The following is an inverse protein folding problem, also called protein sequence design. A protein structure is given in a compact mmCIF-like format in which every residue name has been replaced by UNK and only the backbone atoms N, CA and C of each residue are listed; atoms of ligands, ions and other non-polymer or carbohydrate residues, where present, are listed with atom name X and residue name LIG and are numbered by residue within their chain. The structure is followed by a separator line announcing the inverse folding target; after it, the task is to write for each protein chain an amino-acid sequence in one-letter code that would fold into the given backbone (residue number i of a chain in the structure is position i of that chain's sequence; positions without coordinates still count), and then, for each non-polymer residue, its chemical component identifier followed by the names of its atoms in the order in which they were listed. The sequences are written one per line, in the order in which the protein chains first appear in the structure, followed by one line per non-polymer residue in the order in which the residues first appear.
data_IF_098309512294
#
_entry.id   IF_098309512294
#
_cell.length_a   1.000
_cell.length_b   1.000
_cell.length_c   1.000
_cell.angle_alpha   90.00
_cell.angle_beta   90.00
_cell.angle_gamma   90.00
#
_symmetry.space_group_name_H-M   'P 1'
#
loop_
_entity.id
_entity.type
_entity.pdbx_description
1 polymer ?
#
# COMPACT_ATOMS: atom_id res chain seq x y z
N UNK A 1 49.91 9.29 -14.02
CA UNK A 1 48.81 7.70 -13.56
C UNK A 1 48.19 8.14 -13.96
N UNK A 2 47.77 6.39 -14.57
CA UNK A 2 46.28 6.05 -15.37
C UNK A 2 45.35 5.54 -14.20
N UNK A 3 44.29 6.20 -14.12
CA UNK A 3 43.19 5.34 -12.89
C UNK A 3 43.11 4.24 -14.02
N UNK A 4 42.90 3.12 -12.67
CA UNK A 4 42.48 2.40 -13.26
C UNK A 4 40.82 2.33 -13.02
N UNK A 5 40.06 1.96 -14.43
CA UNK A 5 38.58 2.05 -14.02
C UNK A 5 38.16 0.74 -13.44
N UNK A 6 37.45 0.38 -12.80
CA UNK A 6 36.60 -1.23 -12.37
C UNK A 6 36.01 -1.40 -13.67
N UNK A 7 36.09 -2.81 -14.05
CA UNK A 7 35.35 -3.34 -15.58
C UNK A 7 34.34 -3.25 -14.46
N UNK A 8 33.19 -3.30 -15.77
CA UNK A 8 32.13 -3.85 -15.21
C UNK A 8 31.79 -5.37 -15.00
N UNK A 9 30.89 -5.34 -13.86
CA UNK A 9 30.82 -6.94 -13.26
C UNK A 9 30.38 -8.08 -14.43
N UNK A 10 31.21 -9.28 -14.81
CA UNK A 10 31.27 -9.78 -15.95
C UNK A 10 29.99 -11.11 -16.04
N UNK A 11 28.97 -10.59 -15.55
CA UNK A 11 27.70 -11.57 -15.60
C UNK A 11 26.75 -10.85 -15.82
N UNK A 12 26.56 -9.13 -16.53
CA UNK A 12 25.79 -9.42 -17.79
C UNK A 12 25.51 -10.43 -18.89
N UNK A 13 25.03 -11.45 -18.30
CA UNK A 13 24.39 -12.71 -18.87
C UNK A 13 23.57 -12.10 -19.91
N UNK A 14 23.75 -11.96 -21.31
CA UNK A 14 22.57 -12.17 -22.40
C UNK A 14 21.72 -12.93 -22.03
N UNK A 15 20.49 -12.64 -20.76
CA UNK A 15 19.60 -13.43 -20.91
C UNK A 15 18.42 -13.79 -22.22
N UNK A 16 18.79 -14.35 -22.30
CA UNK A 16 17.85 -15.11 -23.83
C UNK A 16 16.44 -14.43 -23.72
N UNK A 17 15.96 -13.90 -25.05
CA UNK A 17 14.50 -13.09 -25.01
C UNK A 17 13.71 -14.07 -24.05
N UNK A 18 12.66 -13.53 -23.97
CA UNK A 18 11.59 -14.15 -22.87
C UNK A 18 10.94 -14.82 -23.98
N UNK A 19 10.41 -16.14 -23.75
CA UNK A 19 9.73 -17.60 -24.75
C UNK A 19 8.63 -16.37 -25.65
N UNK A 20 8.53 -16.82 -26.86
CA UNK A 20 7.15 -16.07 -27.47
C UNK A 20 6.03 -16.14 -26.43
N UNK A 21 5.42 -14.95 -26.19
CA UNK A 21 4.29 -15.15 -25.85
C UNK A 21 3.28 -16.33 -25.86
N UNK A 22 3.27 -17.38 -24.93
CA UNK A 22 2.30 -18.21 -25.35
C UNK A 22 0.98 -17.45 -24.51
N UNK A 23 0.46 -16.22 -24.81
CA UNK A 23 -1.09 -15.74 -24.25
C UNK A 23 -1.80 -17.13 -23.91
N UNK A 24 -2.04 -17.17 -22.74
CA UNK A 24 -3.17 -18.55 -22.30
C UNK A 24 -4.22 -18.31 -22.88
N UNK A 25 -5.12 -18.66 -23.57
CA UNK A 25 -6.32 -18.67 -24.28
C UNK A 25 -7.50 -18.23 -23.43
N UNK A 26 -7.61 -18.08 -22.30
CA UNK A 26 -8.73 -17.68 -21.27
C UNK A 26 -8.55 -15.84 -21.94
N UNK A 27 -9.80 -15.10 -22.11
CA UNK A 27 -10.16 -14.16 -22.27
C UNK A 27 -10.30 -13.40 -21.30
N UNK A 28 -10.57 -13.80 -19.92
CA UNK A 28 -11.17 -13.21 -18.76
C UNK A 28 -10.27 -13.70 -17.57
N UNK A 29 -9.46 -13.06 -17.29
CA UNK A 29 -9.15 -13.31 -15.73
C UNK A 29 -9.25 -14.21 -14.69
N UNK A 30 -10.92 -14.52 -14.38
CA UNK A 30 -11.14 -15.49 -13.84
C UNK A 30 -11.69 -16.60 -14.43
N UNK A 31 -10.87 -17.05 -15.67
CA UNK A 31 -11.03 -17.81 -16.98
C UNK A 31 -9.47 -18.79 -16.09
N UNK A 32 -8.82 -18.30 -15.93
CA UNK A 32 -7.49 -18.56 -15.62
C UNK A 32 -7.28 -19.82 -15.05
N UNK A 33 -6.66 -20.92 -15.13
CA UNK A 33 -6.75 -21.78 -13.92
C UNK A 33 -5.93 -21.30 -12.94
N UNK A 34 -6.48 -21.96 -11.64
CA UNK A 34 -6.43 -21.94 -10.23
C UNK A 34 -6.92 -20.42 -10.16
N UNK A 35 -7.50 -20.10 -10.36
CA UNK A 35 -8.59 -19.08 -9.99
C UNK A 35 -9.72 -19.91 -9.32
N UNK A 36 -10.16 -19.20 -8.23
CA UNK A 36 -11.14 -19.60 -7.15
C UNK A 36 -12.25 -18.62 -7.42
N UNK A 37 -13.76 -19.20 -7.91
CA UNK A 37 -14.79 -17.64 -7.96
C UNK A 37 -15.51 -18.30 -7.62
N UNK A 38 -16.19 -17.13 -6.87
CA UNK A 38 -17.11 -16.85 -5.70
C UNK A 38 -18.93 -16.84 -6.22
N UNK A 39 -19.81 -17.40 -6.64
CA UNK A 39 -20.47 -17.41 -7.77
C UNK A 39 -21.50 -18.04 -6.50
N UNK A 40 -22.94 -17.25 -7.07
CA UNK A 40 -24.59 -17.33 -6.24
C UNK A 40 -24.57 -19.01 -5.85
N UNK A 41 -23.87 -19.69 -6.53
CA UNK A 41 -24.56 -21.58 -6.62
C UNK A 41 -23.08 -21.75 -5.41
N UNK A 42 -21.99 -21.09 -4.78
CA UNK A 42 -21.49 -21.55 -4.16
C UNK A 42 -19.33 -21.19 -4.74
N UNK A 43 -18.93 -21.45 -4.21
CA UNK A 43 -17.19 -21.40 -4.71
C UNK A 43 -16.71 -22.86 -5.47
N UNK A 44 -15.88 -22.18 -6.52
CA UNK A 44 -15.51 -23.20 -7.47
C UNK A 44 -14.48 -22.57 -7.79
N UNK A 45 -13.51 -23.51 -8.41
CA UNK A 45 -12.02 -23.26 -8.46
C UNK A 45 -11.64 -23.57 -9.80
N UNK A 46 -11.03 -23.09 -11.28
CA UNK A 46 -10.79 -23.20 -12.22
C UNK A 46 -9.72 -24.13 -12.62
N UNK A 47 -10.21 -25.57 -12.85
CA UNK A 47 -9.10 -26.65 -13.06
C UNK A 47 -7.90 -26.51 -14.47
N UNK A 48 -6.51 -26.46 -13.86
CA UNK A 48 -5.91 -26.74 -14.88
C UNK A 48 -5.33 -28.32 -15.46
N UNK A 49 -6.62 -28.99 -15.94
CA UNK A 49 -6.38 -30.45 -16.25
C UNK A 49 -6.55 -31.52 -15.11
N UNK A 50 -6.36 -31.14 -13.91
CA UNK A 50 -6.90 -32.14 -12.65
C UNK A 50 -7.98 -31.73 -11.73
N UNK A 51 -8.27 -32.17 -10.86
CA UNK A 51 -8.96 -32.23 -9.76
C UNK A 51 -8.67 -31.16 -8.88
N UNK A 52 -9.39 -30.00 -9.15
CA UNK A 52 -8.83 -28.31 -8.57
C UNK A 52 -9.37 -28.37 -7.19
N UNK A 53 -8.00 -28.76 -5.69
CA UNK A 53 -8.57 -28.58 -4.72
C UNK A 53 -7.57 -26.86 -4.64
N UNK A 54 -8.80 -26.40 -3.69
CA UNK A 54 -8.47 -24.87 -3.41
C UNK A 54 -7.14 -24.47 -2.42
N UNK A 55 -6.72 -23.91 -2.60
CA UNK A 55 -5.27 -24.04 -1.87
C UNK A 55 -5.44 -23.05 -0.44
N UNK A 56 -4.84 -23.87 0.29
CA UNK A 56 -5.14 -23.36 1.70
C UNK A 56 -4.82 -21.53 2.31
N UNK A 57 -3.90 -21.19 1.08
CA UNK A 57 -3.52 -20.00 0.99
C UNK A 57 -4.76 -18.80 0.37
N UNK A 58 -5.77 -19.51 -0.17
CA UNK A 58 -7.13 -18.95 -0.65
C UNK A 58 -8.45 -19.06 -0.14
N UNK A 59 -8.16 -20.61 0.67
CA UNK A 59 -9.33 -21.19 1.11
C UNK A 59 -10.07 -20.73 2.31
N UNK A 60 -9.77 -19.74 2.89
CA UNK A 60 -10.46 -18.50 3.95
C UNK A 60 -10.71 -17.77 3.29
N UNK A 61 -10.83 -17.06 2.77
CA UNK A 61 -10.98 -16.13 2.04
C UNK A 61 -12.50 -15.45 1.39
N UNK A 62 -13.51 -14.71 1.80
CA UNK A 62 -14.49 -14.71 1.41
C UNK A 62 -14.86 -13.30 0.72
N UNK A 63 -14.95 -13.55 -0.72
CA UNK A 63 -15.61 -12.76 -1.63
C UNK A 63 -16.95 -12.10 -1.61
N UNK A 64 -17.77 -10.96 -2.45
CA UNK A 64 -19.06 -10.85 -2.90
C UNK A 64 -18.98 -12.12 -4.24
N UNK A 65 -19.92 -12.01 -4.66
CA UNK A 65 -20.27 -13.30 -5.49
C UNK A 65 -20.01 -12.31 -6.99
N UNK A 66 -19.55 -12.93 -7.89
CA UNK A 66 -19.17 -12.17 -9.12
C UNK A 66 -17.63 -12.00 -9.37
N UNK A 67 -16.90 -12.58 -8.40
CA UNK A 67 -15.52 -12.05 -8.09
C UNK A 67 -14.87 -13.27 -8.03
N UNK A 68 -13.15 -13.20 -8.69
CA UNK A 68 -12.69 -14.07 -8.22
C UNK A 68 -11.05 -13.79 -7.72
N UNK A 69 -10.58 -15.30 -7.15
CA UNK A 69 -9.41 -14.64 -6.77
C UNK A 69 -8.45 -15.87 -6.82
N UNK A 70 -6.91 -15.59 -7.06
CA UNK A 70 -6.23 -16.09 -7.37
C UNK A 70 -4.59 -15.80 -6.96
N UNK A 71 -3.73 -16.56 -6.69
CA UNK A 71 -2.66 -16.94 -6.24
C UNK A 71 -1.74 -16.28 -7.27
N UNK A 72 -1.03 -15.74 -6.58
CA UNK A 72 0.15 -14.84 -7.67
C UNK A 72 1.22 -14.96 -7.41
N UNK A 73 2.08 -14.96 -5.96
CA UNK A 73 3.39 -15.40 -6.01
C UNK A 73 3.99 -15.11 -4.19
N UNK A 74 4.60 -15.26 -3.86
CA UNK A 74 5.42 -14.81 -2.46
C UNK A 74 6.67 -14.34 -2.22
N UNK A 75 6.71 -13.34 -1.27
CA UNK A 75 8.00 -12.40 -1.14
C UNK A 75 7.59 -12.25 0.35
N UNK A 76 9.01 -12.58 0.96
CA UNK A 76 9.39 -12.23 2.48
C UNK A 76 8.54 -11.15 2.82
N UNK A 77 8.08 -10.81 3.65
CA UNK A 77 7.30 -9.62 4.63
C UNK A 77 7.28 -8.59 3.63
N UNK A 78 5.87 -8.35 2.40
CA UNK A 78 5.36 -7.54 1.93
C UNK A 78 4.93 -6.48 2.29
N UNK A 79 5.62 -5.40 2.20
CA UNK A 79 4.78 -4.21 3.02
C UNK A 79 4.33 -3.10 2.59
N UNK A 80 5.06 -2.95 0.73
CA UNK A 80 4.39 -1.88 0.01
C UNK A 80 4.32 -2.69 -1.16
N UNK A 81 3.41 -2.05 -2.39
CA UNK A 81 3.30 -3.10 -4.02
C UNK A 81 2.81 -1.75 -4.81
N UNK A 82 3.43 -1.73 -5.95
CA UNK A 82 3.76 -0.94 -6.91
C UNK A 82 3.76 -1.49 -8.25
N UNK A 83 2.88 -1.63 -9.40
CA UNK A 83 3.02 -1.77 -10.62
C UNK A 83 4.10 -0.98 -11.28
N UNK A 84 5.33 -1.63 -11.94
CA UNK A 84 6.18 -0.92 -13.28
C UNK A 84 5.20 -0.48 -14.35
N UNK A 85 5.17 0.48 -15.18
CA UNK A 85 4.57 1.00 -16.68
C UNK A 85 4.70 -0.34 -17.18
N UNK A 86 5.50 -1.10 -17.14
CA UNK A 86 5.60 -2.64 -17.91
C UNK A 86 5.16 -3.43 -17.45
N UNK A 87 4.43 -3.51 -16.43
CA UNK A 87 3.55 -4.75 -15.57
C UNK A 87 3.76 -5.61 -14.95
N UNK A 88 5.29 -5.30 -14.33
CA UNK A 88 5.91 -6.46 -12.97
C UNK A 88 4.93 -5.38 -12.34
N UNK A 89 5.21 -6.52 -10.86
CA UNK A 89 4.65 -6.05 -9.73
C UNK A 89 6.22 -5.82 -8.86
N UNK A 90 6.27 -4.82 -8.50
CA UNK A 90 7.15 -4.36 -7.29
C UNK A 90 6.76 -4.40 -5.95
N UNK A 91 7.62 -4.94 -4.91
CA UNK A 91 7.24 -4.99 -3.87
C UNK A 91 8.47 -4.67 -2.73
N UNK A 92 8.06 -3.55 -2.25
CA UNK A 92 9.31 -3.23 -1.09
C UNK A 92 9.11 -4.53 0.07
N UNK A 93 10.28 -5.11 0.27
CA UNK A 93 10.28 -5.91 1.35
C UNK A 93 11.69 -6.07 2.39
N UNK A 94 11.04 -5.12 3.75
CA UNK A 94 11.76 -4.89 4.44
C UNK A 94 12.12 -5.51 5.56
N UNK A 95 12.82 -5.92 6.18
CA UNK A 95 13.00 -6.54 7.65
C UNK A 95 11.96 -6.10 8.70
N UNK A 96 10.97 -6.35 9.14
CA UNK A 96 10.02 -6.56 10.11
C UNK A 96 10.32 -6.42 11.51
N UNK A 97 10.12 -6.17 12.29
CA UNK A 97 10.26 -6.29 14.04
C UNK A 97 9.67 -7.46 14.21
N UNK A 98 8.70 -7.35 14.22
CA UNK A 98 7.67 -8.86 14.34
C UNK A 98 7.21 -9.43 13.34
N UNK A 99 7.62 -9.16 12.07
CA UNK A 99 7.02 -10.29 10.35
C UNK A 99 8.39 -11.12 9.89
N UNK A 100 9.47 -10.77 10.65
CA UNK A 100 10.51 -12.12 9.87
C UNK A 100 11.41 -11.17 8.58
N UNK A 101 11.98 -11.87 8.34
CA UNK A 101 13.10 -11.25 7.27
C UNK A 101 12.47 -10.79 5.72
N UNK A 102 12.69 -9.84 5.21
CA UNK A 102 12.89 -9.28 4.03
C UNK A 102 13.03 -10.41 3.10
N UNK A 103 12.43 -9.97 1.76
CA UNK A 103 13.23 -10.87 0.69
C UNK A 103 14.92 -11.18 0.56
N UNK A 104 15.13 -12.19 0.54
CA UNK A 104 16.39 -12.78 0.83
C UNK A 104 17.07 -12.89 1.92
N UNK A 105 16.82 -12.64 3.22
CA UNK A 105 16.22 -12.80 4.43
C UNK A 105 17.11 -10.96 4.86
N UNK A 106 17.00 -10.21 3.90
CA UNK A 106 17.39 -8.66 4.11
C UNK A 106 15.96 -7.76 3.89
N UNK A 107 16.39 -6.56 3.78
CA UNK A 107 15.43 -5.35 3.84
C UNK A 107 15.83 -5.12 1.82
N UNK A 108 14.86 -5.30 1.25
CA UNK A 108 15.09 -5.25 -0.18
C UNK A 108 13.81 -4.88 -1.12
N UNK A 109 14.13 -4.53 -2.21
CA UNK A 109 12.55 -3.72 -3.03
C UNK A 109 13.20 -5.16 -4.28
N UNK A 110 12.08 -5.96 -4.62
CA UNK A 110 12.41 -7.27 -5.40
C UNK A 110 11.02 -7.05 -6.62
N UNK A 111 11.10 -7.41 -7.69
CA UNK A 111 10.08 -7.23 -8.92
C UNK A 111 9.51 -8.70 -8.90
N UNK A 112 8.71 -8.95 -9.34
CA UNK A 112 7.26 -9.92 -10.04
C UNK A 112 6.94 -9.98 -11.30
N UNK A 113 7.76 -10.32 -12.40
CA UNK A 113 7.15 -10.54 -13.72
C UNK A 113 6.06 -11.62 -13.69
N UNK A 114 4.83 -11.75 -15.09
CA UNK A 114 3.78 -12.21 -15.16
C UNK A 114 3.98 -12.30 -16.83
N UNK A 115 5.30 -12.47 -17.56
CA UNK A 115 5.62 -12.68 -18.69
C UNK A 115 4.65 -13.59 -19.97
N UNK A 116 4.15 -15.00 -19.40
CA UNK A 116 3.53 -15.58 -19.97
C UNK A 116 2.51 -15.39 -19.78
N UNK A 117 1.59 -14.24 -18.86
CA UNK A 117 0.68 -14.05 -18.58
C UNK A 117 -0.41 -14.89 -17.92
N UNK A 118 -0.02 -15.96 -17.04
CA UNK A 118 -0.52 -17.01 -16.30
C UNK A 118 -1.40 -16.93 -15.11
N UNK A 119 -1.04 -15.59 -14.62
CA UNK A 119 -1.55 -15.21 -13.47
C UNK A 119 -1.14 -15.20 -12.31
N UNK A 120 0.54 -16.22 -12.80
CA UNK A 120 1.26 -16.18 -11.37
C UNK A 120 2.62 -15.71 -11.65
N UNK A 121 3.42 -15.45 -10.55
CA UNK A 121 4.61 -14.58 -11.12
C UNK A 121 5.72 -15.78 -11.67
N UNK A 122 6.32 -15.11 -12.42
CA UNK A 122 7.66 -16.40 -12.78
C UNK A 122 8.85 -16.36 -12.42
N UNK A 123 8.75 -15.34 -11.61
CA UNK A 123 9.99 -15.26 -10.81
C UNK A 123 9.81 -14.54 -9.58
N UNK A 124 10.64 -14.01 -8.67
CA UNK A 124 11.11 -13.63 -7.48
C UNK A 124 12.56 -12.69 -7.39
N UNK A 125 12.44 -11.61 -8.39
CA UNK A 125 13.95 -10.74 -8.33
C UNK A 125 14.26 -10.35 -7.71
N UNK A 126 15.53 -9.81 -7.10
CA UNK A 126 16.11 -8.43 -6.36
C UNK A 126 16.26 -7.13 -7.67
N UNK A 127 15.33 -6.33 -7.21
CA UNK A 127 15.72 -4.96 -8.44
C UNK A 127 16.95 -4.25 -7.24
N UNK A 128 17.06 -4.20 -6.26
CA UNK A 128 17.43 -3.39 -5.01
C UNK A 128 17.65 -4.04 -3.49
N UNK A 129 19.10 -4.48 -3.28
CA UNK A 129 19.20 -5.13 -1.69
C UNK A 129 19.76 -3.71 -0.78
N UNK A 130 20.15 -4.90 0.30
CA UNK A 130 20.65 -4.05 1.20
C UNK A 130 20.50 -2.65 1.91
N UNK A 131 19.27 -2.46 1.66
CA UNK A 131 18.39 -1.05 2.23
C UNK A 131 18.24 -1.27 3.63
N UNK A 132 18.37 -0.43 4.59
CA UNK A 132 18.45 -0.37 5.87
C UNK A 132 17.02 -0.54 6.15
N UNK A 133 15.90 0.42 5.53
CA UNK A 133 14.49 0.47 5.40
C UNK A 133 14.36 0.59 4.30
N UNK A 134 13.09 -0.03 3.95
CA UNK A 134 12.44 0.83 2.82
C UNK A 134 11.20 0.10 2.19
N UNK A 135 10.16 1.13 2.25
CA UNK A 135 8.54 1.34 1.85
C UNK A 135 8.07 1.79 0.90
N UNK A 136 8.64 3.04 0.94
CA UNK A 136 7.98 3.90 -0.15
C UNK A 136 8.09 3.42 -2.05
N UNK A 137 7.69 3.54 -2.72
CA UNK A 137 7.86 3.08 -4.04
C UNK A 137 7.15 3.70 -5.51
N UNK A 138 7.47 4.71 -6.23
CA UNK A 138 7.04 4.88 -6.80
C UNK A 138 7.51 5.30 -8.59
N UNK A 139 6.36 4.97 -9.28
CA UNK A 139 7.16 4.86 -10.58
C UNK A 139 6.79 6.12 -11.12
N UNK A 140 7.59 7.06 -11.69
CA UNK A 140 7.52 8.69 -13.08
C UNK A 140 7.67 8.12 -14.13
N UNK A 141 7.16 8.76 -14.85
CA UNK A 141 7.71 8.49 -16.66
C UNK A 141 9.19 8.55 -16.85
N UNK A 142 9.77 9.06 -15.80
CA UNK A 142 11.45 8.87 -15.87
C UNK A 142 12.41 8.41 -15.26
N UNK A 143 11.72 7.71 -13.83
CA UNK A 143 12.49 8.06 -12.78
C UNK A 143 11.56 6.45 -11.92
N UNK A 144 12.53 6.04 -11.37
CA UNK A 144 11.86 4.98 -10.10
C UNK A 144 11.93 5.41 -8.45
N UNK A 145 11.77 6.01 -7.79
CA UNK A 145 11.44 6.56 -6.78
C UNK A 145 11.75 5.34 -5.99
N UNK A 146 12.36 5.61 -4.83
CA UNK A 146 11.90 4.57 -3.59
C UNK A 146 12.49 5.23 -2.29
N UNK A 147 12.21 4.42 -0.95
CA UNK A 147 12.77 4.77 0.30
C UNK A 147 13.65 4.29 0.24
N UNK A 148 14.94 4.53 1.33
CA UNK A 148 16.21 4.27 2.13
C UNK A 148 16.01 5.00 2.80
N UNK A 149 15.41 4.44 4.20
CA UNK A 149 16.07 4.47 5.73
C UNK A 149 15.24 6.02 5.46
N UNK A 150 16.01 7.12 6.11
CA UNK A 150 15.65 8.41 5.76
C UNK A 150 14.97 9.67 4.36
N UNK A 151 15.45 8.70 3.36
CA UNK A 151 15.80 9.28 1.95
C UNK A 151 15.03 8.80 0.91
N UNK A 152 14.52 9.79 0.58
CA UNK A 152 13.69 9.64 -0.74
C UNK A 152 15.05 9.70 -2.28
N UNK A 153 15.30 8.62 -2.51
CA UNK A 153 15.98 8.29 -3.49
C UNK A 153 15.16 7.76 -5.08
N UNK A 154 16.07 8.53 -6.20
CA UNK A 154 15.59 8.29 -7.54
C UNK A 154 16.79 7.23 -7.92
N UNK A 155 16.48 6.26 -9.38
CA UNK A 155 17.37 6.07 -10.36
C UNK A 155 16.58 6.34 -11.22
N UNK A 156 17.28 6.87 -12.58
CA UNK A 156 16.38 6.79 -14.02
C UNK A 156 16.04 5.59 -14.09
N UNK A 157 14.74 5.22 -14.79
CA UNK A 157 13.91 4.08 -15.24
C UNK A 157 13.48 4.64 -16.84
N UNK A 158 13.58 3.56 -17.44
CA UNK A 158 12.97 2.77 -18.54
C UNK A 158 11.73 1.81 -18.50
N UNK A 159 10.32 1.75 -19.24
CA UNK A 159 9.69 1.11 -19.15
C UNK A 159 10.41 -0.78 -19.67
N UNK A 160 10.30 -1.67 -18.84
CA UNK A 160 10.91 -3.03 -18.46
C UNK A 160 11.75 -3.19 -18.00
N UNK A 161 12.75 -2.01 -17.10
CA UNK A 161 13.63 -2.45 -16.64
C UNK A 161 13.78 -2.84 -15.44
N UNK A 162 14.14 -4.25 -15.21
CA UNK A 162 14.27 -4.92 -14.06
C UNK A 162 15.62 -5.10 -13.10
N UNK A 163 16.43 -3.80 -13.71
CA UNK A 163 17.45 -3.38 -12.66
C UNK A 163 17.46 -2.05 -12.55
N UNK A 164 18.38 -1.45 -11.57
CA UNK A 164 18.63 -0.28 -11.63
C UNK A 164 19.35 0.50 -12.62
N UNK A 165 19.03 1.28 -13.62
CA UNK A 165 20.02 2.06 -14.43
C UNK A 165 20.49 3.36 -14.26
N UNK A 166 21.35 3.36 -14.20
CA UNK A 166 22.53 4.77 -14.00
C UNK A 166 22.50 4.74 -12.36
N UNK A 167 23.01 5.65 -11.99
CA UNK A 167 23.30 6.19 -10.35
C UNK A 167 22.60 6.85 -9.45
N UNK A 168 22.46 6.00 -8.29
CA UNK A 168 21.36 6.84 -7.26
C UNK A 168 21.77 8.31 -7.33
N UNK A 169 20.54 8.82 -7.20
CA UNK A 169 20.32 10.23 -6.32
C UNK A 169 19.59 10.74 -5.54
N UNK A 170 20.25 10.97 -4.51
CA UNK A 170 18.95 11.42 -2.86
C UNK A 170 18.29 12.85 -3.88
N UNK A 171 17.25 12.41 -3.26
CA UNK A 171 15.88 13.65 -3.75
C UNK A 171 15.60 14.50 -2.53
N UNK A 172 15.63 13.97 -1.23
CA UNK A 172 15.36 14.77 0.13
C UNK A 172 16.03 13.50 1.15
N UNK A 173 16.27 14.17 2.36
CA UNK A 173 16.56 13.32 3.54
C UNK A 173 15.52 14.21 4.42
N UNK A 174 14.70 13.12 4.62
CA UNK A 174 13.57 13.54 5.47
C UNK A 174 13.66 13.39 6.76
N UNK A 175 14.16 13.93 7.89
CA UNK A 175 14.55 13.86 9.25
C UNK A 175 14.21 14.51 10.43
N UNK A 176 12.35 14.83 9.69
CA UNK A 176 12.02 15.26 11.28
C UNK A 176 11.62 15.05 11.95
N UNK A 177 11.38 13.43 11.87
CA UNK A 177 11.33 12.52 13.28
C UNK A 177 11.83 11.55 12.69
N UNK A 178 12.66 10.54 13.67
CA UNK A 178 12.83 9.20 13.54
C UNK A 178 12.12 8.39 14.30
N UNK A 179 12.06 7.24 14.12
CA UNK A 179 10.76 6.28 15.19
C UNK A 179 11.13 4.93 14.89
N UNK A 180 11.71 3.90 15.50
CA UNK A 180 11.66 2.44 15.11
C UNK A 180 10.56 1.77 14.63
N UNK A 181 9.09 2.60 15.00
CA UNK A 181 7.56 2.11 14.36
C UNK A 181 7.02 3.15 13.27
N UNK A 182 7.61 4.30 13.18
CA UNK A 182 7.11 4.89 12.50
C UNK A 182 7.31 5.99 11.28
N UNK A 183 8.96 4.53 11.00
CA UNK A 183 9.75 4.62 9.58
C UNK A 183 9.02 4.73 8.36
N UNK A 184 7.96 4.01 7.55
CA UNK A 184 8.00 4.55 6.90
C UNK A 184 7.57 5.71 5.82
N UNK A 185 7.98 5.85 4.75
CA UNK A 185 7.75 7.03 3.74
C UNK A 185 7.50 6.66 2.39
N UNK A 186 5.88 6.62 2.33
CA UNK A 186 5.07 6.06 1.41
C UNK A 186 4.99 7.50 0.68
N UNK A 187 5.03 7.14 -0.55
CA UNK A 187 5.03 8.89 -1.68
C UNK A 187 4.23 8.02 -2.58
N UNK A 188 3.81 9.25 -3.70
CA UNK A 188 2.88 8.67 -4.43
C UNK A 188 3.21 10.36 -5.04
N UNK A 189 2.49 10.50 -6.59
CA UNK A 189 2.59 11.54 -7.37
C UNK A 189 1.41 11.89 -8.04
N UNK A 190 1.02 13.26 -8.08
CA UNK A 190 -0.16 13.50 -8.21
C UNK A 190 0.19 13.73 -9.86
N UNK A 191 -0.85 14.48 -10.62
CA UNK A 191 -1.08 14.02 -11.72
C UNK A 191 -0.45 15.59 -12.75
N UNK A 192 -0.38 16.39 -11.81
CA UNK A 192 0.43 17.46 -12.01
C UNK A 192 2.30 17.94 -11.89
N UNK A 193 2.30 16.34 -11.52
CA UNK A 193 4.07 16.08 -11.15
C UNK A 193 4.64 16.29 -9.33
N UNK A 194 3.32 17.09 -9.10
CA UNK A 194 4.20 17.35 -7.14
C UNK A 194 3.85 15.71 -6.53
N UNK A 195 5.11 15.18 -5.74
CA UNK A 195 5.36 14.13 -5.24
C UNK A 195 4.88 14.46 -4.00
N UNK A 196 4.08 13.67 -3.07
CA UNK A 196 3.74 14.16 -1.75
C UNK A 196 4.46 12.37 -0.91
N UNK A 197 5.17 12.72 0.55
CA UNK A 197 6.09 11.62 1.07
C UNK A 197 4.77 12.02 2.38
N UNK A 198 4.89 10.85 3.21
CA UNK A 198 4.44 10.69 4.74
C UNK A 198 5.21 10.21 5.32
N UNK A 199 5.42 11.31 6.35
CA UNK A 199 6.40 11.51 7.42
C UNK A 199 5.88 10.87 8.81
N UNK A 200 6.00 9.72 9.92
CA UNK A 200 5.91 9.45 10.76
C UNK A 200 5.93 10.21 12.01
N UNK A 201 5.60 10.48 12.92
CA UNK A 201 5.81 11.24 14.50
C UNK A 201 6.62 10.42 14.57
N UNK A 202 7.23 11.20 16.37
CA UNK A 202 8.18 10.28 17.19
C UNK A 202 7.07 9.35 17.82
N UNK A 203 7.53 8.14 18.68
CA UNK A 203 7.43 7.51 19.41
C UNK A 203 6.94 8.28 20.72
N UNK A 204 7.08 9.27 21.23
CA UNK A 204 6.80 9.98 22.12
C UNK A 204 5.60 10.21 21.84
N UNK A 205 4.83 10.49 22.29
CA UNK A 205 3.44 10.55 21.73
C UNK A 205 2.39 12.16 22.97
N UNK A 206 3.41 12.30 23.87
CA UNK A 206 3.11 13.36 24.24
C UNK A 206 2.82 14.99 23.75
N UNK A 207 1.84 15.83 23.88
CA UNK A 207 1.39 16.81 23.52
C UNK A 207 2.74 17.98 23.47
N UNK A 208 3.21 18.64 22.46
CA UNK A 208 4.77 19.08 22.91
C UNK A 208 4.06 20.36 21.94
N UNK A 209 3.47 21.54 22.20
CA UNK A 209 3.22 22.32 21.52
C UNK A 209 4.18 23.57 20.56
N UNK A 210 5.33 23.10 21.03
CA UNK A 210 6.72 23.87 20.55
C UNK A 210 7.05 22.94 19.07
N UNK A 211 6.67 22.18 19.43
CA UNK A 211 7.18 21.24 17.88
C UNK A 211 5.99 21.67 16.81
N UNK A 212 6.19 22.33 15.73
CA UNK A 212 4.94 22.54 15.23
C UNK A 212 4.45 21.26 14.01
N UNK A 213 5.83 20.40 13.85
CA UNK A 213 5.74 19.42 12.44
C UNK A 213 6.07 18.53 13.81
N UNK A 214 5.52 17.50 14.04
CA UNK A 214 5.70 16.12 14.78
C UNK A 214 5.43 14.97 13.53
N UNK A 215 4.51 14.89 13.02
CA UNK A 215 4.31 13.73 11.70
C UNK A 215 3.73 14.56 11.13
N UNK A 216 3.45 14.06 9.65
CA UNK A 216 2.59 14.85 8.60
C UNK A 216 2.65 14.40 7.33
N UNK A 217 2.45 14.77 6.13
CA UNK A 217 2.79 14.76 4.87
C UNK A 217 3.92 16.02 4.37
N UNK A 218 5.07 15.86 3.39
CA UNK A 218 5.87 16.95 3.03
C UNK A 218 5.96 16.31 1.31
N UNK A 219 5.40 17.97 1.05
CA UNK A 219 5.78 17.97 -0.54
C UNK A 219 7.57 17.87 -1.15
N UNK A 220 8.34 16.96 -2.12
CA UNK A 220 9.24 17.11 -2.35
C UNK A 220 9.00 18.64 -3.11
N UNK A 221 9.82 20.11 -3.41
CA UNK A 221 10.21 20.84 -4.12
C UNK A 221 11.25 21.42 -4.32
N UNK A 222 12.30 19.92 -4.15
CA UNK A 222 13.93 20.46 -4.29
C UNK A 222 14.68 20.61 -2.90
N UNK A 223 13.98 21.28 -1.84
CA UNK A 223 15.01 21.53 -0.70
C UNK A 223 15.32 20.10 -0.02
N UNK A 224 16.15 19.78 0.68
CA UNK A 224 16.66 19.29 1.27
C UNK A 224 15.99 17.95 2.03
N UNK A 225 15.65 18.60 2.63
CA UNK A 225 13.72 18.17 3.78
C UNK A 225 12.66 18.14 2.88
N UNK A 226 12.44 18.39 1.96
CA UNK A 226 11.05 18.80 1.33
C UNK A 226 10.29 19.70 2.67
N UNK A 227 9.40 20.28 2.05
CA UNK A 227 8.33 21.24 2.32
C UNK A 227 7.02 20.85 3.29
N UNK A 228 7.05 20.72 4.67
CA UNK A 228 6.46 20.11 5.41
C UNK A 228 4.89 20.84 5.12
N UNK A 229 3.87 19.93 4.62
CA UNK A 229 2.30 21.07 4.16
C UNK A 229 1.14 20.75 4.93
N UNK A 230 1.19 19.05 5.09
CA UNK A 230 0.11 18.87 6.57
C UNK A 230 0.30 18.28 7.73
N UNK A 231 0.08 18.60 8.66
CA UNK A 231 -0.04 18.00 10.37
C UNK A 231 -0.46 17.46 10.94
N UNK A 232 -0.11 16.63 12.10
CA UNK A 232 -0.95 16.14 12.81
C UNK A 232 -1.59 14.94 12.35
N UNK A 233 -0.23 13.97 11.78
CA UNK A 233 -0.34 12.24 12.10
C UNK A 233 0.62 11.86 12.93
N UNK A 234 0.17 10.86 12.82
CA UNK A 234 1.33 9.82 14.04
C UNK A 234 2.03 8.95 13.10
N UNK A 235 1.53 8.68 12.24
CA UNK A 235 2.06 7.10 11.39
C UNK A 235 1.07 7.70 10.15
N UNK A 236 1.69 8.18 8.94
CA UNK A 236 1.19 8.42 7.58
C UNK A 236 1.41 7.08 6.89
N UNK A 237 1.04 5.50 6.90
CA UNK A 237 1.87 4.70 6.33
C UNK A 237 1.81 4.39 5.16
N UNK A 238 0.12 5.01 3.78
CA UNK A 238 0.47 5.12 3.15
C UNK A 238 -0.14 6.19 2.13
N UNK A 239 0.41 6.46 1.10
CA UNK A 239 -0.22 7.88 0.21
C UNK A 239 -0.43 7.69 -1.21
N UNK A 240 -1.80 7.93 -1.72
CA UNK A 240 -2.41 7.56 -2.98
C UNK A 240 -2.77 8.48 -3.40
N UNK A 241 -2.43 9.04 -4.99
CA UNK A 241 -2.94 10.08 -5.67
C UNK A 241 -3.88 9.14 -6.64
N UNK A 242 -5.06 10.01 -6.19
CA UNK A 242 -6.45 9.53 -7.55
C UNK A 242 -5.72 10.17 -8.94
N UNK A 243 -5.81 9.27 -10.28
CA UNK A 243 -5.30 10.15 -11.52
C UNK A 243 -6.51 10.40 -12.00
N UNK A 244 -6.40 11.41 -12.61
CA UNK A 244 -7.61 12.05 -13.34
C UNK A 244 -7.46 13.46 -12.67
N UNK A 245 -7.48 13.38 -11.03
CA UNK A 245 -8.07 14.47 -10.46
C UNK A 245 -7.11 15.82 -9.72
N UNK A 246 -5.77 15.01 -9.62
CA UNK A 246 -4.98 16.11 -8.80
C UNK A 246 -5.32 15.70 -7.42
N UNK A 247 -6.31 14.90 -7.02
CA UNK A 247 -6.29 14.14 -5.16
C UNK A 247 -5.92 13.52 -4.53
N UNK A 248 -4.90 13.94 -3.90
CA UNK A 248 -3.89 12.75 -3.24
C UNK A 248 -4.40 12.80 -1.79
N UNK A 249 -4.07 11.10 -1.13
CA UNK A 249 -5.02 10.85 -0.04
C UNK A 249 -4.10 10.11 1.07
N UNK A 250 -3.83 10.11 2.61
CA UNK A 250 -2.93 9.66 3.23
C UNK A 250 -4.00 8.77 4.46
N UNK A 251 -3.03 7.75 4.82
CA UNK A 251 -4.27 6.98 5.85
C UNK A 251 -3.06 7.47 6.68
N UNK A 252 -3.72 7.39 7.77
CA UNK A 252 -3.09 7.41 9.07
C UNK A 252 -3.35 6.83 10.39
N UNK A 253 -2.40 6.30 10.88
CA UNK A 253 -2.70 5.39 12.30
C UNK A 253 -2.65 6.15 13.14
N UNK A 254 -3.90 6.40 14.21
CA UNK A 254 -3.87 7.15 15.00
C UNK A 254 -3.17 6.88 16.32
N UNK A 255 -3.23 7.35 17.74
CA UNK A 255 -2.67 7.06 18.38
C UNK A 255 -3.21 5.97 19.50
N UNK A 256 -2.56 5.13 19.77
CA UNK A 256 -2.83 3.82 20.01
C UNK A 256 -3.19 3.98 21.65
N UNK A 257 -4.34 3.15 22.03
CA UNK A 257 -5.40 3.25 22.73
C UNK A 257 -6.48 4.48 23.18
N UNK A 258 -6.33 5.19 21.94
CA UNK A 258 -7.30 6.78 22.04
C UNK A 258 -8.55 6.53 21.60
N UNK A 259 -9.05 5.38 21.64
CA UNK A 259 -10.56 4.81 21.03
C UNK A 259 -11.89 5.24 22.17
N UNK A 260 -11.56 5.24 23.34
CA UNK A 260 -12.32 5.75 24.35
C UNK A 260 -12.10 7.36 24.51
N UNK A 261 -11.59 8.27 24.11
CA UNK A 261 -11.47 9.47 23.59
C UNK A 261 -11.52 9.92 22.13
N UNK A 262 -12.63 9.07 21.87
CA UNK A 262 -12.91 9.29 20.67
C UNK A 262 -11.99 9.18 18.94
N UNK A 263 -10.57 8.53 19.49
CA UNK A 263 -9.96 8.56 18.35
C UNK A 263 -9.90 7.09 17.38
N UNK A 264 -9.49 7.62 16.24
CA UNK A 264 -9.66 6.81 15.02
C UNK A 264 -8.72 6.90 14.00
N UNK A 265 -8.23 5.74 13.52
CA UNK A 265 -7.50 5.39 12.06
C UNK A 265 -8.54 6.55 11.17
N UNK A 266 -7.56 7.09 10.06
CA UNK A 266 -8.25 8.12 8.79
C UNK A 266 -7.48 7.73 7.50
N UNK A 267 -8.18 7.82 6.83
CA UNK A 267 -8.22 7.76 5.49
C UNK A 267 -8.55 9.30 5.12
N UNK A 268 -7.75 10.00 4.83
CA UNK A 268 -7.92 11.45 4.55
C UNK A 268 -7.14 12.38 2.92
N UNK A 269 -7.82 13.00 3.06
CA UNK A 269 -7.28 14.09 1.48
C UNK A 269 -5.88 14.61 2.39
N UNK A 270 -4.87 15.07 1.15
CA UNK A 270 -3.58 15.72 1.68
C UNK A 270 -3.78 17.04 1.16
N UNK A 271 -4.41 17.92 1.96
CA UNK A 271 -4.47 19.72 1.75
C UNK A 271 -3.27 20.18 2.52
N UNK A 272 -3.05 21.18 1.51
CA UNK A 272 -1.99 22.55 2.36
C UNK A 272 -2.20 23.03 3.47
N UNK A 273 -1.73 23.24 4.56
CA UNK A 273 -2.33 24.17 5.82
C UNK A 273 -3.38 23.15 6.86
N UNK A 274 -3.75 21.62 6.44
CA UNK A 274 -4.58 20.76 6.94
C UNK A 274 -3.84 19.94 8.31
N UNK A 275 -4.43 20.38 9.55
CA UNK A 275 -3.71 19.91 10.64
C UNK A 275 -4.73 18.78 11.39
N UNK A 276 -4.52 17.26 11.51
CA UNK A 276 -5.21 16.10 11.96
C UNK A 276 -4.67 15.75 13.17
N UNK A 277 -4.72 16.77 13.87
CA UNK A 277 -4.48 16.84 15.55
C UNK A 277 -3.56 16.24 16.16
N UNK A 278 -2.64 15.25 15.55
CA UNK A 278 -2.13 14.16 16.68
C UNK A 278 -0.69 15.13 17.00
N UNK A 279 -0.17 15.22 18.02
CA UNK A 279 -0.56 14.45 19.46
C UNK A 279 -1.63 14.98 20.36
N UNK A 280 -1.70 16.16 19.88
CA UNK A 280 -2.36 16.96 21.11
C UNK A 280 -4.34 16.74 20.97
N UNK A 281 -4.72 16.28 20.10
CA UNK A 281 -6.36 15.99 19.64
C UNK A 281 -6.68 14.66 19.04
N UNK A 282 -7.86 14.05 20.01
CA UNK A 282 -7.88 12.68 19.05
C UNK A 282 -8.79 13.08 17.60
N UNK A 283 -9.41 14.39 17.96
CA UNK A 283 -10.05 14.72 16.56
C UNK A 283 -10.88 16.19 17.18
N UNK A 284 -11.76 16.90 16.34
CA UNK A 284 -11.74 18.64 15.98
C UNK A 284 -12.36 18.51 17.58
N UNK A 285 -12.16 19.32 18.00
CA UNK A 285 -12.66 19.59 19.53
C UNK A 285 -12.67 18.58 20.95
N UNK A 286 -11.99 17.69 20.34
CA UNK A 286 -11.68 16.85 21.59
C UNK A 286 -9.82 16.17 21.47
N UNK A 287 -9.96 17.53 22.66
CA UNK A 287 -8.39 17.17 22.95
C UNK A 287 -7.94 15.75 24.14
N UNK A 288 -6.34 15.04 23.63
CA UNK A 288 -6.33 13.91 24.59
C UNK A 288 -6.05 14.08 25.86
N UNK A 289 -6.75 13.05 26.92
CA UNK A 289 -7.01 13.18 28.39
C UNK A 289 -5.89 13.61 28.86
N UNK A 290 -4.77 13.64 28.77
CA UNK A 290 -3.23 14.03 28.84
C UNK A 290 -3.15 15.77 28.85
N UNK A 291 -3.79 16.15 28.00
CA UNK A 291 -3.42 17.64 27.51
C UNK A 291 -5.15 18.30 27.45
N UNK A 292 -5.61 17.89 28.35
CA UNK A 292 -7.26 18.42 28.04
C UNK A 292 -7.37 19.95 28.43
N UNK A 293 -6.57 20.75 29.12
CA UNK A 293 -6.80 22.16 29.64
C UNK A 293 -5.45 22.87 28.67
N UNK A 294 -4.70 21.92 27.64
CA UNK A 294 -3.73 23.15 27.21
C UNK A 294 -4.12 22.99 25.45
N UNK A 295 -4.63 22.16 25.01
CA UNK A 295 -4.67 21.68 23.56
C UNK A 295 -5.95 22.51 22.90
N UNK A 296 -6.10 23.51 22.17
CA UNK A 296 -6.48 23.82 21.04
C UNK A 296 -7.26 22.94 20.29
N UNK A 297 -7.95 22.19 20.15
CA UNK A 297 -8.45 21.22 19.27
C UNK A 297 -9.59 21.99 17.61
N UNK A 298 -9.46 22.99 18.19
CA UNK A 298 -10.73 23.77 17.37
C UNK A 298 -10.37 23.32 15.56
N UNK A 299 -9.54 23.67 15.12
CA UNK A 299 -8.26 24.02 14.19
C UNK A 299 -8.09 22.46 13.61
N UNK A 300 -8.36 21.36 14.58
CA UNK A 300 -8.16 20.13 13.91
C UNK A 300 -9.37 19.88 12.89
N UNK A 301 -8.89 18.82 11.84
CA UNK A 301 -9.74 18.88 10.53
C UNK A 301 -10.73 17.69 10.85
N UNK A 302 -11.84 17.37 10.71
CA UNK A 302 -13.09 16.31 11.32
C UNK A 302 -12.49 15.41 9.68
N UNK A 303 -12.24 14.18 10.42
CA UNK A 303 -12.43 13.30 8.87
C UNK A 303 -13.45 12.97 8.44
N UNK A 304 -13.89 12.58 7.31
CA UNK A 304 -14.33 12.04 6.57
C UNK A 304 -15.14 10.59 6.82
N UNK A 305 -13.69 9.67 6.37
CA UNK A 305 -13.55 8.52 6.80
C UNK A 305 -12.61 8.01 7.86
N UNK A 306 -13.17 6.94 8.62
CA UNK A 306 -11.95 6.61 10.06
C UNK A 306 -12.68 4.99 10.26
N UNK A 307 -11.78 4.83 10.43
CA UNK A 307 -11.35 3.21 11.21
C UNK A 307 -12.01 3.33 12.26
N UNK A 308 -12.13 2.46 13.31
CA UNK A 308 -11.50 1.71 14.49
C UNK A 308 -9.84 1.71 15.17
N UNK A 309 -10.13 2.29 16.25
CA UNK A 309 -8.89 1.63 16.62
C UNK A 309 -7.95 0.23 16.40
N UNK A 310 -7.29 0.00 16.08
CA UNK A 310 -7.16 -1.47 16.09
C UNK A 310 -7.48 -2.30 14.51
N UNK A 311 -8.51 -1.47 13.40
CA UNK A 311 -8.63 -2.27 12.35
C UNK A 311 -7.25 -1.50 12.00
N UNK A 312 -5.97 -0.98 11.97
CA UNK A 312 -4.82 -0.32 11.23
C UNK A 312 -5.32 -0.37 9.96
N UNK A 313 -5.77 0.40 9.47
CA UNK A 313 -5.93 0.53 8.04
C UNK A 313 -4.30 0.52 7.43
N UNK A 314 -3.26 -0.23 6.38
CA UNK A 314 -2.18 -0.19 5.92
C UNK A 314 -2.00 0.14 4.98
N UNK A 315 -2.27 -0.29 4.35
CA UNK A 315 -2.44 0.17 2.72
C UNK A 315 -3.64 0.55 1.55
N UNK A 316 -3.94 1.46 0.91
CA UNK A 316 -4.81 1.46 -0.02
C UNK A 316 -4.84 2.01 -1.28
N UNK A 317 -5.41 1.20 -2.53
CA UNK A 317 -5.22 1.90 -3.69
C UNK A 317 -6.70 2.42 -4.43
N UNK A 318 -6.86 3.38 -5.73
CA UNK A 318 -8.33 3.29 -6.19
C UNK A 318 -8.24 2.67 -7.28
N UNK A 319 -9.73 1.85 -7.83
CA UNK A 319 -10.24 1.21 -8.96
C UNK A 319 -10.38 2.13 -9.83
N UNK A 320 -9.23 1.56 -11.22
CA UNK A 320 -9.81 2.49 -12.25
C UNK A 320 -10.66 2.42 -13.21
N UNK A 321 -11.97 2.35 -12.31
CA UNK A 321 -12.79 2.50 -13.12
C UNK A 321 -13.27 1.49 -14.27
N UNK A 322 -12.53 -0.09 -14.03
CA UNK A 322 -13.16 -1.08 -14.31
C UNK A 322 -13.72 -1.86 -13.81
N UNK A 323 -14.33 -1.90 -12.58
CA UNK A 323 -14.99 -2.55 -12.28
C UNK A 323 -16.37 -2.18 -12.07
N UNK A 324 -18.03 -3.05 -12.08
CA UNK A 324 -18.60 -3.13 -11.80
C UNK A 324 -19.57 -2.05 -10.73
N UNK A 325 -20.13 -1.38 -10.55
CA UNK A 325 -21.02 -0.70 -9.70
C UNK A 325 -21.44 -2.14 -8.56
N UNK A 326 -21.21 -2.11 -7.26
CA UNK A 326 -21.10 -0.34 -6.57
C UNK A 326 -19.54 -0.19 -6.16
N UNK A 327 -18.47 -0.81 -6.64
CA UNK A 327 -17.30 -1.05 -6.60
C UNK A 327 -16.17 0.30 -7.45
N UNK A 328 -17.14 0.61 -8.62
CA UNK A 328 -16.64 1.12 -10.28
C UNK A 328 -15.83 2.52 -9.24
N UNK A 329 -13.86 2.81 -9.32
CA UNK A 329 -13.88 3.97 -8.97
C UNK A 329 -13.54 3.85 -7.59
N UNK A 330 -14.33 3.25 -6.67
CA UNK A 330 -13.81 2.96 -5.32
C UNK A 330 -12.17 2.94 -4.81
N UNK A 331 -12.00 3.37 -3.84
CA UNK A 331 -10.78 3.01 -3.02
C UNK A 331 -10.88 1.93 -2.05
N UNK A 332 -9.69 0.81 -2.37
CA UNK A 332 -9.56 0.04 -1.37
C UNK A 332 -8.61 -0.03 -0.74
N UNK A 333 -8.82 -0.85 0.89
CA UNK A 333 -7.99 -0.20 1.91
C UNK A 333 -8.49 -1.73 2.68
N UNK A 334 -7.01 -2.17 2.53
CA UNK A 334 -6.22 -3.25 3.23
C UNK A 334 -6.64 -3.10 5.42
N UNK A 335 -6.94 -3.64 5.90
CA UNK A 335 -7.41 -3.04 6.96
C UNK A 335 -6.27 -4.20 7.97
N UNK A 336 -4.84 -4.43 8.43
CA UNK A 336 -4.04 -5.01 9.20
C UNK A 336 -4.58 -5.75 10.30
N UNK A 337 -5.56 -5.31 10.95
CA UNK A 337 -6.07 -5.94 12.11
C UNK A 337 -5.30 -5.53 13.57
N UNK A 338 -5.86 -5.84 14.78
CA UNK A 338 -4.95 -5.42 15.57
C UNK A 338 -4.19 -6.79 16.01
N UNK A 339 -2.90 -6.03 16.81
CA UNK A 339 -1.58 -7.10 17.17
C UNK A 339 -2.47 -8.36 17.77
N UNK A 340 -2.22 -9.26 17.69
CA UNK A 340 -2.59 -10.73 18.34
C UNK A 340 -3.12 -11.41 17.31
N UNK A 341 -4.46 -11.96 17.68
CA UNK A 341 -5.43 -12.85 17.13
C UNK A 341 -6.01 -12.29 15.65
N UNK A 342 -5.29 -11.07 14.95
CA UNK A 342 -5.92 -9.84 13.99
C UNK A 342 -7.05 -9.74 13.95
N UNK A 343 -7.38 -9.64 14.47
CA UNK A 343 -8.75 -8.81 14.78
C UNK A 343 -9.38 -7.78 13.71
N UNK A 344 -10.64 -7.92 13.21
CA UNK A 344 -10.89 -6.72 12.32
C UNK A 344 -9.54 -6.80 10.65
N UNK A 345 -9.18 -7.82 10.68
CA UNK A 345 -8.10 -7.50 9.48
C UNK A 345 -9.22 -8.23 8.16
N UNK A 346 -9.27 -7.35 7.36
CA UNK A 346 -10.34 -7.44 6.15
C UNK A 346 -9.84 -6.39 4.78
N UNK A 347 -10.82 -6.74 3.80
CA UNK A 347 -10.49 -5.93 2.86
C UNK A 347 -11.46 -4.94 2.67
N UNK A 348 -11.82 -3.61 2.78
CA UNK A 348 -13.00 -2.74 3.01
C UNK A 348 -13.06 -1.90 1.21
N UNK A 349 -13.98 -1.88 0.90
CA UNK A 349 -14.27 -0.76 -0.10
C UNK A 349 -14.80 1.02 0.23
N UNK A 350 -14.26 1.57 0.29
CA UNK A 350 -14.45 2.93 0.27
C UNK A 350 -15.10 4.08 -1.02
N UNK A 351 -16.45 4.21 -1.05
CA UNK A 351 -17.30 4.41 -2.10
C UNK A 351 -16.32 6.11 -1.93
N UNK A 352 -16.42 6.53 -3.68
CA UNK A 352 -15.47 7.94 -4.33
C UNK A 352 -16.83 8.35 -5.12
N UNK A 353 -16.48 9.79 -4.71
CA UNK A 353 -17.79 10.48 -5.82
C UNK A 353 -17.22 10.43 -6.97
N UNK A 354 -17.58 10.51 -8.08
CA UNK A 354 -16.66 9.77 -9.36
C UNK A 354 -16.99 11.04 -9.83
N UNK A 355 -17.70 12.47 -10.12
CA UNK A 355 -17.64 13.43 -10.56
C UNK A 355 -16.48 14.29 -9.28
N UNK A 356 -16.57 14.11 -8.47
CA UNK A 356 -15.64 15.13 -7.95
C UNK A 356 -14.26 14.60 -7.13
N UNK A 357 -14.19 13.13 -6.95
CA UNK A 357 -13.36 12.76 -6.74
C UNK A 357 -13.17 12.21 -4.97
N UNK A 358 -14.06 12.82 -4.67
CA UNK A 358 -14.13 13.11 -2.83
C UNK A 358 -14.35 11.26 -2.34
N UNK A 359 -13.54 11.35 -1.36
CA UNK A 359 -14.44 10.06 -0.37
C UNK A 359 -15.58 10.66 -0.08
N UNK A 360 -16.62 9.42 -0.34
CA UNK A 360 -17.91 9.42 0.52
C UNK A 360 -17.74 9.10 2.20
N UNK A 361 -18.60 9.95 3.27
CA UNK A 361 -18.31 9.94 4.52
C UNK A 361 -18.62 8.64 4.48
N UNK A 362 -17.96 8.41 5.77
CA UNK A 362 -18.02 6.72 6.44
C UNK A 362 -18.00 7.07 8.25
N UNK A 363 -19.24 7.53 8.99
CA UNK A 363 -19.20 7.67 10.28
C UNK A 363 -20.01 6.64 11.07
N UNK A 364 -19.82 5.58 10.51
CA UNK A 364 -20.53 4.29 11.27
C UNK A 364 -19.34 4.32 12.42
N UNK A 365 -19.94 3.68 13.19
CA UNK A 365 -19.42 2.38 14.24
C UNK A 365 -18.95 1.27 14.06
N UNK A 366 -17.62 0.61 14.16
CA UNK A 366 -17.31 -0.51 13.42
C UNK A 366 -16.96 -0.57 12.33
N UNK A 367 -16.69 0.90 11.64
CA UNK A 367 -15.54 1.18 10.21
C UNK A 367 -16.84 0.39 8.83
N UNK A 368 -18.30 -0.03 9.14
CA UNK A 368 -18.80 -0.03 7.79
C UNK A 368 -20.14 0.51 7.80
N UNK A 369 -20.45 1.37 7.05
CA UNK A 369 -21.57 1.99 6.57
C UNK A 369 -21.46 3.16 5.50
N UNK A 370 -22.43 3.68 5.70
CA UNK A 370 -22.58 5.40 4.58
C UNK A 370 -21.78 4.78 3.66
N UNK A 371 -20.36 5.27 2.74
CA UNK A 371 -19.56 5.18 2.00
C UNK A 371 -18.48 4.03 1.87
N UNK A 372 -19.00 3.22 3.14
CA UNK A 372 -17.31 1.70 3.46
C UNK A 372 -18.73 0.50 3.35
N UNK A 373 -17.69 -0.88 2.78
CA UNK A 373 -18.33 -1.80 2.87
C UNK A 373 -17.43 -2.54 3.09
N UNK A 374 -17.58 -4.09 3.85
CA UNK A 374 -16.71 -4.68 3.39
C UNK A 374 -16.68 -5.73 2.34
N UNK A 375 -15.31 -5.89 1.26
CA UNK A 375 -15.01 -6.66 0.49
C UNK A 375 -14.49 -7.89 0.79
N UNK A 376 -13.28 -8.17 1.06
CA UNK A 376 -12.94 -9.38 1.10
C UNK A 376 -12.58 -9.65 3.18
N UNK A 377 -12.98 -10.67 3.62
CA UNK A 377 -13.18 -10.94 4.56
C UNK A 377 -12.10 -12.68 4.60
N UNK A 378 -12.33 -12.63 6.11
CA UNK A 378 -11.77 -14.19 6.67
C UNK A 378 -10.21 -14.39 6.76
N UNK A 379 -9.87 -13.25 7.03
CA UNK A 379 -8.63 -13.19 7.77
C UNK A 379 -8.17 -12.70 9.57
N UNK A 380 -9.37 -12.88 9.98
CA UNK A 380 -9.57 -12.44 11.17
C UNK A 380 -10.34 -13.82 12.00
N UNK A 381 -9.83 -14.62 11.84
CA UNK A 381 -10.72 -16.35 12.16
C UNK A 381 -9.39 -16.87 13.31
N UNK A 382 -8.41 -15.69 14.07
CA UNK A 382 -7.42 -16.25 14.96
C UNK A 382 -6.43 -17.06 14.76
N UNK A 383 -6.41 -17.58 13.71
CA UNK A 383 -5.06 -18.27 12.62
C UNK A 383 -4.40 -17.45 12.61
N UNK A 384 -2.96 -17.30 12.72
CA UNK A 384 -1.48 -16.67 12.01
C UNK A 384 -1.32 -17.13 10.81
N UNK A 385 -2.11 -17.81 10.25
CA UNK A 385 -1.32 -19.04 8.98
C UNK A 385 -2.03 -18.09 7.79
N UNK A 386 -3.25 -17.40 7.71
CA UNK A 386 -3.37 -16.61 6.84
C UNK A 386 -3.11 -15.23 6.54
N UNK A 387 -1.92 -14.71 6.93
CA UNK A 387 -1.16 -13.44 7.56
C UNK A 387 -2.04 -12.25 7.06
N UNK A 388 -1.27 -11.06 7.39
CA UNK A 388 -2.28 -9.85 7.45
C UNK A 388 -2.27 -8.95 5.96
N UNK A 389 -3.57 -8.68 5.56
CA UNK A 389 -3.49 -7.46 4.18
C UNK A 389 -2.84 -6.58 4.64
N UNK A 390 -2.02 -5.75 4.09
CA UNK A 390 -1.01 -4.53 4.04
C UNK A 390 -1.09 -3.92 3.46
N UNK A 391 -0.63 -4.22 1.83
CA UNK A 391 -0.60 -3.33 0.73
C UNK A 391 -1.54 -3.92 -0.71
N UNK A 392 -2.50 -2.66 -0.94
CA UNK A 392 -3.61 -2.89 -1.86
C UNK A 392 -2.61 -2.50 -3.29
N UNK A 393 -2.33 -2.64 -4.54
CA UNK A 393 -2.36 -2.14 -5.49
C UNK A 393 -3.05 -2.60 -6.77
N UNK A 394 -3.66 -1.80 -7.49
CA UNK A 394 -4.53 -1.99 -8.87
C UNK A 394 -3.28 -2.16 -9.86
N UNK A 395 -3.52 -3.15 -10.88
CA UNK A 395 -2.46 -3.11 -12.11
C UNK A 395 -3.44 -2.29 -13.18
N UNK A 396 -2.93 -2.15 -14.02
CA UNK A 396 -3.84 -1.22 -15.53
C UNK A 396 -4.83 -2.19 -15.91
N UNK A 397 -4.36 -3.53 -15.96
CA UNK A 397 -5.47 -4.09 -16.52
C UNK A 397 -6.88 -4.20 -15.69
N UNK A 398 -6.72 -3.45 -14.25
CA UNK A 398 -7.70 -3.80 -13.30
C UNK A 398 -8.24 -4.80 -12.35
N UNK A 399 -7.02 -5.41 -12.24
CA UNK A 399 -6.78 -6.62 -11.39
C UNK A 399 -6.51 -5.98 -9.70
N UNK A 400 -6.96 -6.23 -8.68
CA UNK A 400 -6.61 -5.82 -7.66
C UNK A 400 -5.49 -6.92 -7.18
N UNK A 401 -4.10 -6.52 -6.75
CA UNK A 401 -3.19 -7.32 -6.24
C UNK A 401 -3.55 -6.71 -4.53
N UNK A 402 -3.02 -7.65 -3.71
CA UNK A 402 -3.38 -7.92 -2.41
C UNK A 402 -1.98 -8.31 -2.13
N UNK A 403 -1.21 -7.88 -0.78
CA UNK A 403 0.01 -8.67 -0.11
C UNK A 403 -0.63 -8.64 1.00
N UNK A 404 -0.08 -9.92 1.76
CA UNK A 404 -0.25 -10.44 2.96
C UNK A 404 1.49 -10.33 3.43
N UNK A 405 1.77 -9.29 4.51
CA UNK A 405 3.26 -9.53 5.55
C UNK A 405 2.30 -10.80 6.48
N UNK A 406 3.51 -11.33 6.70
CA UNK A 406 3.79 -12.62 8.24
C UNK A 406 3.82 -13.88 6.89
N UNK A 407 3.02 -14.22 6.15
CA UNK A 407 2.63 -15.64 5.53
C UNK A 407 3.80 -14.69 4.31
N UNK A 408 3.58 -13.75 3.61
CA UNK A 408 4.42 -13.34 2.24
C UNK A 408 3.42 -13.72 1.31
N UNK A 409 2.30 -14.26 1.43
CA UNK A 409 1.54 -14.34 0.00
C UNK A 409 0.81 -13.20 -1.01
N UNK A 410 0.87 -13.08 -2.34
CA UNK A 410 0.39 -12.44 -2.74
C UNK A 410 -0.16 -12.58 -3.62
N UNK A 411 -2.00 -12.37 -3.99
CA UNK A 411 -3.16 -12.57 -4.18
C UNK A 411 -3.35 -11.83 -5.60
N UNK A 412 -4.02 -11.97 -6.34
CA UNK A 412 -4.70 -10.78 -7.20
C UNK A 412 -6.60 -11.34 -7.20
N UNK A 413 -7.22 -10.01 -7.34
CA UNK A 413 -8.62 -10.34 -7.13
C UNK A 413 -9.12 -9.29 -8.11
N UNK A 414 -10.08 -9.91 -9.22
CA UNK A 414 -10.62 -9.40 -10.59
C UNK A 414 -12.46 -9.79 -10.45
N UNK A 415 -12.93 -9.39 -11.06
CA UNK A 415 -14.55 -9.28 -11.23
C UNK A 415 -14.66 -10.39 -12.65
N UNK A 416 -15.44 -10.98 -12.76
CA UNK A 416 -15.80 -12.24 -13.99
C UNK A 416 -15.76 -11.99 -15.13
N UNK A 417 -16.26 -10.65 -14.90
CA UNK A 417 -16.05 -9.28 -16.35
C UNK A 417 -15.40 -8.92 -16.78
N UNK A 418 -14.02 -9.16 -16.19
CA UNK A 418 -12.81 -8.17 -16.45
C UNK A 418 -12.05 -9.36 -17.55
N UNK A 419 -12.20 -8.40 -18.29
CA UNK A 419 -10.88 -9.12 -19.76
C UNK A 419 -9.45 -8.83 -19.52
N UNK A 420 -9.20 -9.66 -20.37
CA UNK A 420 -7.29 -9.61 -20.25
C UNK A 420 -6.60 -8.92 -21.11
#
# INVERSE_FOLDING_TARGET
MREGGVPPPADAMDLPPPPPDVVHPAAKFCDLPGSVRYETTGVTMVAGGQTATIPPSLAFLKLPTNFCVHYYGKVGNPRQVRFAPSGELFVASPIGITTGGGAGGQSSIVYLPDDNRDGYADSVSIFQDRLPQTQGLLFTKTHFYYQDNTKIVRVPYQVGDRFPRGEREIVADITYHQSLLHWPKPLDEADDGTIYVGNGGDQGEACDLQRPFKGGIVRLDGSPGGLPIAKGFRNPIAVRCQRGTNKCFAIELAKDYSAEEGGREKLVPIREGDDWGYPCCATRDVPHVEVKQTADCSKTVPEDVSFLIGDTPFGFDFEPKKWPTPYKGNAFVALHGTAGPWQGARLVSVAVNLDTGDLMPSTTLGGVGGGMRNFGTGWDDTTLMHGRPAAVTFAEDGRLFLANDNNGDIIWIAPFELER
#
